data_IF_210151772243
#
_entry.id   IF_210151772243
#
_cell.length_a   1.000
_cell.length_b   1.000
_cell.length_c   1.000
_cell.angle_alpha   90.00
_cell.angle_beta   90.00
_cell.angle_gamma   90.00
#
_symmetry.space_group_name_H-M   'P 1'
#
loop_
_entity.id
_entity.type
_entity.pdbx_description
1 polymer ?
#
# COMPACT_ATOMS: atom_id res chain seq x y z
N UNK A 1 8.59 42.32 -6.04
CA UNK A 1 8.08 41.52 -7.01
C UNK A 1 9.38 41.00 -7.79
N UNK A 2 9.84 39.97 -6.59
CA UNK A 2 10.97 39.45 -7.07
C UNK A 2 10.57 37.75 -7.53
N UNK A 3 10.43 37.43 -8.64
CA UNK A 3 10.24 36.20 -8.94
C UNK A 3 11.25 35.86 -9.71
N UNK A 4 11.60 34.61 -8.80
CA UNK A 4 13.43 33.89 -9.34
C UNK A 4 12.70 32.99 -10.32
N UNK A 5 13.49 33.26 -11.51
CA UNK A 5 12.52 32.16 -12.82
C UNK A 5 13.29 30.57 -12.14
N UNK A 6 12.66 29.89 -11.99
CA UNK A 6 12.81 28.50 -12.44
C UNK A 6 13.24 27.50 -13.43
N UNK A 7 13.78 28.50 -14.45
CA UNK A 7 14.71 27.68 -15.32
C UNK A 7 16.61 27.59 -15.50
N UNK A 8 16.96 28.10 -14.49
CA UNK A 8 18.73 28.13 -13.82
C UNK A 8 18.71 26.89 -13.23
N UNK A 9 18.09 26.27 -12.52
CA UNK A 9 18.64 24.44 -11.99
C UNK A 9 18.66 23.49 -13.09
N UNK A 10 17.61 23.39 -14.13
CA UNK A 10 17.90 22.28 -14.86
C UNK A 10 18.96 22.35 -16.07
N UNK A 11 19.83 23.59 -16.51
CA UNK A 11 20.77 24.23 -17.66
C UNK A 11 21.70 23.88 -16.44
N UNK A 12 22.27 24.40 -15.23
CA UNK A 12 23.52 23.86 -14.58
C UNK A 12 23.73 22.53 -14.08
N UNK A 13 22.70 21.67 -14.01
CA UNK A 13 22.82 20.42 -13.71
C UNK A 13 23.22 19.70 -15.06
N UNK A 14 23.02 19.66 -15.77
CA UNK A 14 22.79 19.13 -17.76
C UNK A 14 24.56 19.35 -18.07
N UNK A 15 25.08 20.61 -17.22
CA UNK A 15 26.34 21.25 -17.82
C UNK A 15 27.32 20.62 -17.23
N UNK A 16 27.38 20.12 -15.72
CA UNK A 16 27.91 19.76 -14.81
C UNK A 16 28.04 18.30 -14.51
N UNK A 17 27.06 17.59 -15.76
CA UNK A 17 27.20 15.93 -16.02
C UNK A 17 27.56 15.36 -17.33
N UNK A 18 28.03 16.02 -18.27
CA UNK A 18 27.74 15.76 -19.44
C UNK A 18 29.85 15.58 -19.49
N UNK A 19 29.80 14.33 -19.16
CA UNK A 19 31.34 13.65 -19.72
C UNK A 19 31.69 12.72 -18.95
N UNK A 20 30.42 12.31 -17.83
CA UNK A 20 31.05 10.89 -16.58
C UNK A 20 30.43 9.81 -17.37
N UNK A 21 30.87 9.03 -18.06
CA UNK A 21 30.46 7.51 -18.09
C UNK A 21 30.03 6.75 -17.32
N UNK A 22 30.05 7.11 -16.02
CA UNK A 22 29.44 6.20 -14.80
C UNK A 22 27.81 6.97 -14.46
N UNK A 23 27.85 7.73 -14.98
CA UNK A 23 26.47 8.74 -15.77
C UNK A 23 25.52 7.70 -16.71
N UNK A 24 25.96 7.21 -17.00
CA UNK A 24 24.87 6.52 -17.88
C UNK A 24 23.55 6.13 -17.20
N UNK A 25 22.61 6.84 -17.45
CA UNK A 25 21.37 5.92 -17.60
C UNK A 25 21.24 4.92 -16.77
N UNK A 26 21.13 5.23 -15.41
CA UNK A 26 20.93 4.09 -14.32
C UNK A 26 18.90 4.35 -14.69
N UNK A 27 18.31 3.36 -15.56
CA UNK A 27 16.91 3.57 -15.14
C UNK A 27 16.53 3.78 -13.92
N UNK A 28 16.25 4.82 -13.47
CA UNK A 28 15.73 4.75 -11.57
C UNK A 28 14.87 3.87 -11.98
N UNK A 29 14.90 2.47 -11.56
CA UNK A 29 14.16 1.58 -11.47
C UNK A 29 13.16 1.85 -10.13
N UNK A 30 11.27 2.63 -11.03
CA UNK A 30 10.57 3.01 -10.08
C UNK A 30 10.27 1.96 -8.58
N UNK A 31 9.75 2.44 -7.17
CA UNK A 31 9.29 1.95 -6.08
C UNK A 31 8.27 1.36 -6.63
N UNK A 32 8.00 0.49 -5.80
CA UNK A 32 7.03 -0.88 -6.22
C UNK A 32 6.18 -0.60 -5.15
N UNK A 33 5.28 -0.46 -4.82
CA UNK A 33 4.17 -0.49 -3.79
C UNK A 33 3.11 -1.40 -3.95
N UNK A 34 3.10 -2.41 -3.00
CA UNK A 34 1.31 -2.95 -2.87
C UNK A 34 0.18 -2.07 -1.93
N UNK A 35 -0.78 -2.28 -2.16
CA UNK A 35 -2.01 -1.88 -1.27
C UNK A 35 -2.74 -3.27 -1.11
N UNK A 36 -2.72 -3.52 -0.02
CA UNK A 36 -3.34 -4.81 1.05
C UNK A 36 -4.69 -4.30 1.49
N UNK A 37 -5.58 -4.87 1.14
CA UNK A 37 -6.98 -4.45 2.30
C UNK A 37 -8.02 -5.53 1.88
N UNK A 38 -9.38 -5.68 2.87
CA UNK A 38 -10.37 -6.39 2.38
C UNK A 38 -11.31 -5.67 0.87
N UNK A 39 -11.06 -6.13 0.24
CA UNK A 39 -11.71 -5.37 -1.33
C UNK A 39 -13.01 -5.45 -1.49
N UNK A 40 -13.99 -6.04 -0.05
CA UNK A 40 -15.29 -5.71 -0.75
C UNK A 40 -15.52 -4.87 0.74
N UNK A 41 -15.28 -4.41 1.65
CA UNK A 41 -15.47 -3.48 2.51
C UNK A 41 -15.71 -1.93 1.34
N UNK A 42 -16.28 -1.52 2.65
CA UNK A 42 -16.45 0.30 2.04
C UNK A 42 -15.79 1.02 3.19
N UNK A 43 -15.22 1.84 3.31
CA UNK A 43 -14.82 3.31 3.23
C UNK A 43 -16.27 4.39 3.34
N UNK A 44 -16.05 5.24 4.40
CA UNK A 44 -15.46 5.03 5.87
C UNK A 44 -16.73 4.27 6.26
N UNK A 45 -17.32 3.66 5.86
CA UNK A 45 -18.69 2.51 6.50
C UNK A 45 -19.39 1.67 5.37
N UNK A 46 -20.72 1.66 5.41
CA UNK A 46 -21.21 0.55 4.82
C UNK A 46 -21.89 1.16 3.34
N UNK A 47 -22.14 2.25 3.51
CA UNK A 47 -22.56 3.44 3.02
C UNK A 47 -21.58 4.00 1.56
N UNK A 48 -20.63 4.06 2.19
CA UNK A 48 -19.31 5.21 1.83
C UNK A 48 -18.97 4.08 0.43
N UNK A 49 -17.38 4.36 0.46
CA UNK A 49 -17.00 4.20 -1.26
C UNK A 49 -16.21 2.72 -0.42
N UNK A 50 -16.37 1.88 -1.86
CA UNK A 50 -15.75 0.37 -1.63
C UNK A 50 -14.26 0.85 -1.97
N UNK A 51 -13.35 -0.28 -1.40
CA UNK A 51 -12.26 -0.18 -0.60
C UNK A 51 -11.53 -0.55 -1.96
N UNK A 52 -12.04 -1.39 -2.73
CA UNK A 52 -11.57 -1.75 -4.15
C UNK A 52 -11.24 -0.46 -5.36
N UNK A 53 -12.31 0.74 -5.11
CA UNK A 53 -12.03 2.09 -5.76
C UNK A 53 -10.92 3.17 -4.44
N UNK A 54 -11.21 2.67 -3.62
CA UNK A 54 -10.54 3.39 -2.75
C UNK A 54 -8.52 3.22 -3.17
N UNK A 55 -8.03 1.75 -3.52
CA UNK A 55 -7.20 1.27 -3.94
C UNK A 55 -7.16 1.80 -5.10
N UNK A 56 -7.81 2.05 -6.34
CA UNK A 56 -7.35 2.51 -7.20
C UNK A 56 -7.04 3.62 -7.25
N UNK A 57 -7.69 4.90 -6.36
CA UNK A 57 -7.72 6.06 -6.16
C UNK A 57 -6.31 6.46 -5.97
N UNK A 58 -5.98 5.65 -4.73
CA UNK A 58 -4.60 5.78 -4.29
C UNK A 58 -3.82 5.08 -4.77
N UNK A 59 -3.81 4.19 -6.14
CA UNK A 59 -2.65 3.65 -6.77
C UNK A 59 -2.24 5.27 -7.76
N UNK A 60 -3.79 5.76 -8.13
CA UNK A 60 -3.47 6.62 -9.06
C UNK A 60 -2.64 8.09 -8.51
N UNK A 61 -2.97 8.05 -7.13
CA UNK A 61 -2.75 9.44 -6.59
C UNK A 61 -0.74 9.22 -6.62
N UNK A 62 -0.72 7.83 -6.15
CA UNK A 62 0.49 7.36 -5.87
C UNK A 62 1.68 7.37 -7.22
N UNK A 63 0.75 6.86 -7.91
CA UNK A 63 1.57 7.14 -9.26
C UNK A 63 1.73 8.21 -10.09
N UNK A 64 0.82 9.13 -9.94
CA UNK A 64 1.49 10.73 -9.79
C UNK A 64 2.35 11.36 -9.59
N UNK A 65 2.69 10.86 -8.85
CA UNK A 65 3.70 11.80 -8.21
C UNK A 65 4.91 11.33 -8.70
N UNK A 66 5.98 12.65 -8.64
CA UNK A 66 7.00 12.95 -9.10
C UNK A 66 8.56 13.11 -8.72
N UNK A 67 9.63 12.39 -8.20
CA UNK A 67 10.52 12.40 -7.46
C UNK A 67 11.92 13.32 -8.84
N UNK A 68 11.72 14.38 -8.28
CA UNK A 68 12.79 15.31 -9.52
C UNK A 68 12.31 15.05 -11.13
N UNK A 69 11.21 15.52 -11.44
CA UNK A 69 10.48 15.19 -12.70
C UNK A 69 10.00 14.42 -13.00
N UNK A 70 10.61 12.93 -12.72
CA UNK A 70 9.91 11.08 -13.16
C UNK A 70 8.93 11.19 -12.16
N UNK A 71 8.22 9.91 -12.84
CA UNK A 71 7.42 9.06 -11.96
C UNK A 71 8.18 8.14 -11.10
N UNK A 72 8.24 8.34 -9.91
CA UNK A 72 8.95 7.15 -9.21
C UNK A 72 8.31 6.15 -8.52
N UNK A 73 7.23 6.15 -9.04
CA UNK A 73 6.42 5.18 -8.08
C UNK A 73 5.61 4.09 -9.18
N UNK A 74 5.46 2.90 -9.42
CA UNK A 74 4.71 1.86 -9.49
C UNK A 74 3.83 1.22 -8.62
N UNK A 75 2.55 0.73 -8.87
CA UNK A 75 1.71 0.81 -7.56
C UNK A 75 0.80 -0.90 -8.17
N UNK A 76 0.78 -2.01 -7.56
CA UNK A 76 0.06 -3.02 -7.42
C UNK A 76 -1.06 -3.29 -6.54
N UNK A 77 -2.22 -3.51 -7.22
CA UNK A 77 -3.09 -3.44 -6.69
C UNK A 77 -4.10 -4.72 -7.09
N UNK A 78 -4.87 -6.21 -6.09
CA UNK A 78 -5.29 -7.02 -6.69
C UNK A 78 -6.21 -6.60 -7.64
N UNK A 79 -6.60 -6.04 -8.26
CA UNK A 79 -7.49 -5.96 -9.12
C UNK A 79 -6.94 -5.80 -10.65
N UNK A 80 -5.65 -5.66 -10.64
CA UNK A 80 -4.51 -5.52 -11.91
C UNK A 80 -4.41 -7.07 -12.15
N UNK A 81 -4.54 -7.60 -11.08
CA UNK A 81 -3.71 -9.28 -11.94
C UNK A 81 -4.79 -8.96 -13.39
N UNK A 82 -4.25 -9.15 -14.12
CA UNK A 82 -5.36 -9.93 -15.47
C UNK A 82 -5.33 -11.32 -14.98
N UNK A 83 -6.68 -11.76 -15.18
CA UNK A 83 -7.47 -12.79 -15.12
C UNK A 83 -6.45 -13.43 -14.86
N UNK A 84 -6.04 -14.17 -13.81
CA UNK A 84 -5.03 -14.88 -13.34
C UNK A 84 -5.34 -16.15 -13.71
N UNK A 85 -4.38 -16.04 -15.00
CA UNK A 85 -3.68 -18.02 -15.50
C UNK A 85 -4.55 -18.70 -14.40
N UNK A 86 -5.43 -19.58 -14.87
CA UNK A 86 -6.57 -20.47 -13.78
C UNK A 86 -5.99 -21.34 -13.06
N UNK A 87 -4.53 -21.68 -13.69
CA UNK A 87 -3.44 -22.46 -12.51
C UNK A 87 -2.26 -21.88 -11.65
N UNK A 88 -2.76 -20.12 -11.30
CA UNK A 88 -2.07 -19.93 -10.27
C UNK A 88 -2.73 -19.57 -9.29
N UNK A 89 -2.77 -20.20 -7.82
CA UNK A 89 -3.76 -19.56 -6.66
C UNK A 89 -3.01 -18.05 -6.83
N UNK A 90 -4.75 -17.25 -6.14
CA UNK A 90 -4.50 -16.07 -6.20
C UNK A 90 -3.88 -15.56 -4.71
N UNK A 91 -3.21 -16.73 -3.62
CA UNK A 91 -3.18 -16.62 -2.78
C UNK A 91 -1.61 -16.38 -2.63
N UNK A 92 -0.90 -17.03 -3.46
CA UNK A 92 0.42 -17.09 -3.89
C UNK A 92 0.88 -16.26 -4.48
N UNK A 93 0.05 -15.93 -5.36
CA UNK A 93 0.41 -14.47 -5.77
C UNK A 93 0.09 -13.29 -5.49
N UNK A 94 -0.84 -12.72 -4.28
CA UNK A 94 -0.72 -11.97 -3.49
C UNK A 94 0.65 -11.96 -2.72
N UNK A 95 0.86 -12.82 -2.18
CA UNK A 95 2.25 -13.23 -0.88
C UNK A 95 3.27 -12.43 -2.21
N UNK A 96 3.37 -13.43 -3.35
CA UNK A 96 4.29 -13.19 -4.29
C UNK A 96 4.94 -11.52 -4.43
N UNK A 97 3.92 -10.39 -5.11
CA UNK A 97 3.77 -9.68 -4.40
C UNK A 97 4.58 -8.48 -3.11
N UNK A 98 3.90 -9.31 -1.99
CA UNK A 98 3.91 -8.90 -0.90
C UNK A 98 5.86 -9.12 -0.67
N UNK A 99 6.66 -9.95 -1.20
CA UNK A 99 7.75 -9.90 -1.04
C UNK A 99 8.39 -9.16 -2.13
N UNK A 100 7.64 -9.11 -3.17
CA UNK A 100 8.84 -8.45 -4.35
C UNK A 100 8.38 -6.46 -4.33
N UNK A 101 7.47 -6.16 -3.51
CA UNK A 101 7.60 -4.67 -3.27
C UNK A 101 8.34 -3.94 -2.36
N UNK A 102 8.68 -3.18 -2.80
CA UNK A 102 9.58 -2.09 -1.51
C UNK A 102 8.79 -1.24 -0.52
N UNK A 103 7.53 -1.19 -0.77
CA UNK A 103 6.52 -0.59 -0.14
C UNK A 103 5.32 -1.67 0.28
N UNK A 104 4.96 -1.92 1.24
CA UNK A 104 3.36 -2.78 1.52
C UNK A 104 2.49 -1.29 2.47
N UNK A 105 1.84 -1.09 1.61
CA UNK A 105 0.29 -0.23 2.10
C UNK A 105 -0.86 -1.16 3.08
N UNK A 106 -0.57 -1.05 3.95
CA UNK A 106 -1.91 -2.04 4.46
C UNK A 106 -3.32 -1.32 5.14
N UNK A 107 -3.98 -1.41 4.46
CA UNK A 107 -5.58 -0.66 5.18
C UNK A 107 -6.60 -1.55 5.70
N UNK A 108 -5.86 -1.40 7.26
CA UNK A 108 -6.42 -2.30 8.25
C UNK A 108 -7.80 -2.28 8.69
N UNK A 109 -9.01 -2.39 8.58
CA UNK A 109 -10.16 -1.86 8.93
C UNK A 109 -10.87 -3.18 9.84
N UNK A 110 -10.48 -3.61 10.15
CA UNK A 110 -10.45 -5.18 10.90
C UNK A 110 -10.48 -6.64 10.54
N UNK A 111 -10.86 -6.51 9.49
CA UNK A 111 -11.08 -7.58 8.14
C UNK A 111 -9.91 -8.52 8.20
N UNK A 112 -9.40 -9.77 8.43
CA UNK A 112 -8.81 -10.68 7.86
C UNK A 112 -8.54 -10.96 6.59
N UNK A 113 -9.61 -11.05 5.41
CA UNK A 113 -10.11 -11.28 4.61
C UNK A 113 -10.22 -13.00 4.26
N UNK A 114 -10.53 -13.19 3.21
CA UNK A 114 -11.24 -14.67 2.97
C UNK A 114 -9.63 -15.61 3.59
N UNK A 115 -9.90 -16.77 3.76
CA UNK A 115 -9.19 -18.15 4.12
C UNK A 115 -9.24 -19.14 3.16
N UNK A 116 -8.11 -19.94 2.72
CA UNK A 116 -8.43 -21.25 1.79
C UNK A 116 -9.35 -22.53 2.52
N UNK A 117 -9.02 -22.60 3.63
CA UNK A 117 -9.73 -23.36 4.83
C UNK A 117 -10.54 -22.69 5.92
N UNK A 118 -11.68 -23.16 6.84
CA UNK A 118 -12.04 -22.41 8.06
C UNK A 118 -11.25 -22.13 8.95
N UNK A 119 -10.11 -23.03 9.05
CA UNK A 119 -9.46 -22.81 10.53
C UNK A 119 -7.99 -21.72 10.22
N UNK A 120 -7.99 -21.84 8.72
CA UNK A 120 -6.91 -20.70 8.25
C UNK A 120 -6.99 -19.23 8.73
N UNK A 121 -5.58 -17.90 8.98
CA UNK A 121 -5.45 -16.93 8.66
C UNK A 121 -5.81 -16.28 7.45
N UNK A 122 -6.55 -15.56 7.10
CA UNK A 122 -7.10 -14.36 6.36
C UNK A 122 -6.11 -14.10 5.24
N UNK A 123 -6.31 -13.79 4.08
CA UNK A 123 -5.24 -13.54 2.88
C UNK A 123 -4.60 -11.76 3.58
N UNK A 124 -5.77 -11.52 4.04
CA UNK A 124 -4.98 -9.76 4.41
C UNK A 124 -4.06 -9.83 5.56
N UNK A 125 -4.45 -10.32 6.84
CA UNK A 125 -3.30 -10.89 7.77
C UNK A 125 -2.21 -11.96 7.19
N UNK A 126 -2.40 -12.92 6.42
CA UNK A 126 -1.02 -13.34 5.67
C UNK A 126 -0.04 -12.22 4.85
N UNK A 127 -0.64 -11.46 4.28
CA UNK A 127 0.11 -10.44 3.60
C UNK A 127 1.10 -9.46 4.41
N UNK A 128 0.00 -9.23 5.46
CA UNK A 128 0.61 -8.47 6.68
C UNK A 128 1.85 -9.48 7.46
N UNK A 129 1.90 -10.52 7.82
CA UNK A 129 3.31 -11.18 8.21
C UNK A 129 3.75 -11.30 7.44
N UNK A 130 3.87 -11.61 5.85
CA UNK A 130 4.93 -12.16 5.21
C UNK A 130 5.75 -10.44 5.15
N UNK A 131 4.98 -9.55 4.71
CA UNK A 131 5.48 -8.23 4.90
C UNK A 131 6.68 -7.86 5.84
N UNK A 132 5.93 -8.16 7.09
CA UNK A 132 6.55 -8.53 8.73
C UNK A 132 8.06 -9.23 8.07
N UNK A 133 8.15 -9.95 7.65
CA UNK A 133 8.93 -11.42 7.83
C UNK A 133 10.11 -10.78 6.27
N UNK A 134 9.57 -10.65 5.49
CA UNK A 134 10.51 -9.62 4.65
C UNK A 134 11.46 -8.72 5.00
N UNK A 135 10.52 -7.77 5.32
CA UNK A 135 11.07 -6.25 5.83
C UNK A 135 10.03 -5.60 6.88
N UNK A 136 10.56 -5.87 8.35
CA UNK A 136 9.50 -4.55 8.84
C UNK A 136 9.33 -3.69 8.51
N UNK A 137 10.91 -2.28 8.18
CA UNK A 137 11.10 -1.74 7.36
C UNK A 137 10.30 -0.98 6.20
N UNK A 138 9.75 -1.59 5.19
CA UNK A 138 8.85 -2.12 4.31
C UNK A 138 7.37 -1.40 4.61
N UNK A 139 6.50 -2.08 5.87
CA UNK A 139 5.13 -2.02 5.95
C UNK A 139 4.76 -0.83 6.17
N UNK A 140 3.53 -0.64 5.82
CA UNK A 140 2.82 0.71 6.19
C UNK A 140 1.78 0.64 6.90
N UNK A 141 0.67 0.35 7.92
CA UNK A 141 -0.07 0.22 8.45
C UNK A 141 -1.22 1.26 8.68
N UNK A 142 -2.03 1.39 7.95
CA UNK A 142 -2.94 2.36 8.23
C UNK A 142 -4.29 2.05 8.82
N UNK A 143 -5.04 2.54 9.61
CA UNK A 143 -5.90 2.14 10.07
C UNK A 143 -7.50 2.67 10.02
N UNK A 144 -8.18 1.82 9.42
CA UNK A 144 -9.23 2.60 9.16
C UNK A 144 -10.78 2.56 9.93
N UNK A 145 -11.45 3.09 10.00
CA UNK A 145 -13.11 2.93 10.88
C UNK A 145 -12.96 1.43 10.35
N UNK A 146 -13.43 0.80 11.83
CA UNK A 146 -13.86 -1.10 12.07
C UNK A 146 -15.02 -1.29 10.80
N UNK A 147 -15.59 -1.67 9.81
CA UNK A 147 -16.16 -2.70 9.39
C UNK A 147 -17.65 -3.01 10.33
N UNK A 148 -18.77 -3.15 10.36
CA UNK A 148 -19.58 -3.90 10.66
C UNK A 148 -19.34 -5.26 11.14
N UNK A 149 -19.95 -5.66 12.28
CA UNK A 149 -19.25 -6.88 13.03
C UNK A 149 -20.15 -7.74 11.95
N UNK A 150 -19.18 -9.16 11.43
CA UNK A 150 -20.33 -10.18 10.57
C UNK A 150 -20.64 -11.54 11.91
N UNK A 151 -21.77 -12.00 11.38
CA UNK A 151 -22.42 -12.99 11.92
C UNK A 151 -21.55 -14.04 11.78
N UNK A 152 -21.08 -14.48 11.10
CA UNK A 152 -19.94 -15.59 10.45
C UNK A 152 -18.39 -15.66 11.66
N UNK A 153 -18.92 -16.92 12.74
CA UNK A 153 -18.12 -17.13 13.64
C UNK A 153 -16.22 -17.20 12.92
N UNK A 154 -16.12 -18.39 12.00
CA UNK A 154 -15.36 -18.24 11.26
C UNK A 154 -14.37 -17.11 10.90
N UNK A 155 -14.86 -15.93 10.60
CA UNK A 155 -14.51 -15.24 9.96
C UNK A 155 -14.34 -13.93 10.82
N UNK A 156 -14.89 -13.67 12.44
CA UNK A 156 -14.65 -13.78 13.83
C UNK A 156 -13.64 -13.85 14.30
N UNK A 157 -13.31 -15.05 14.09
CA UNK A 157 -12.19 -15.55 14.73
C UNK A 157 -10.84 -14.96 14.36
N UNK A 158 -11.12 -14.98 12.61
CA UNK A 158 -9.73 -14.99 11.64
C UNK A 158 -9.36 -13.26 12.05
N UNK A 159 -10.62 -12.13 12.14
CA UNK A 159 -10.57 -10.89 12.39
C UNK A 159 -9.74 -10.69 13.79
N UNK A 160 -10.21 -11.51 14.88
CA UNK A 160 -10.04 -11.26 16.12
C UNK A 160 -8.37 -11.63 16.06
N UNK A 161 -7.92 -12.83 15.49
CA UNK A 161 -6.35 -13.37 15.55
C UNK A 161 -5.56 -12.22 14.86
N UNK A 162 -5.93 -11.47 13.83
CA UNK A 162 -5.50 -10.29 13.23
C UNK A 162 -5.16 -9.33 13.79
N UNK A 163 -6.11 -8.76 14.30
CA UNK A 163 -6.55 -7.53 15.48
C UNK A 163 -5.35 -7.80 16.66
N UNK A 164 -5.20 -9.00 17.09
CA UNK A 164 -4.31 -9.36 18.50
C UNK A 164 -2.88 -9.59 18.42
N UNK A 165 -2.69 -10.11 17.02
CA UNK A 165 -1.44 -9.88 15.72
C UNK A 165 -0.70 -8.45 15.56
N UNK A 166 -1.62 -7.70 15.32
CA UNK A 166 -1.21 -6.05 14.77
C UNK A 166 -1.31 -5.90 16.21
N UNK A 167 -1.51 -5.65 17.25
CA UNK A 167 -1.13 -5.33 18.52
C UNK A 167 -0.33 -5.87 19.05
N UNK A 168 0.51 -6.75 19.00
CA UNK A 168 1.44 -8.08 19.72
C UNK A 168 2.76 -7.37 18.75
N UNK A 169 2.54 -7.25 17.52
CA UNK A 169 3.68 -6.62 16.23
C UNK A 169 3.47 -6.07 15.53
N UNK A 170 3.59 -4.48 16.24
CA UNK A 170 3.52 -3.43 15.55
C UNK A 170 4.37 -3.06 14.32
N UNK A 171 4.44 -3.03 13.36
CA UNK A 171 5.64 -2.99 12.36
C UNK A 171 6.79 -2.01 12.29
N UNK A 172 5.34 -0.54 12.83
CA UNK A 172 6.51 0.95 12.91
C UNK A 172 5.51 1.30 14.34
N UNK A 173 6.46 1.69 15.38
CA UNK A 173 5.95 2.20 16.67
C UNK A 173 5.66 3.61 16.09
N UNK A 174 5.63 4.28 14.98
CA UNK A 174 5.18 5.76 14.48
C UNK A 174 4.62 5.74 13.49
N UNK A 175 4.04 4.30 12.90
CA UNK A 175 2.87 4.44 12.34
C UNK A 175 2.21 4.86 13.01
N UNK A 176 0.96 6.25 12.46
CA UNK A 176 0.48 7.49 12.48
C UNK A 176 -0.74 5.93 12.33
N UNK A 177 -1.60 5.93 13.61
CA UNK A 177 -2.64 5.07 13.78
C UNK A 177 -3.85 6.58 13.33
N UNK A 178 -4.22 7.05 12.92
CA UNK A 178 -5.55 8.40 12.49
C UNK A 178 -6.74 7.35 13.23
N UNK A 179 -6.41 7.98 14.37
CA UNK A 179 -7.74 7.46 15.40
C UNK A 179 -9.30 8.00 14.35
N UNK A 180 -8.88 8.63 13.58
CA UNK A 180 -10.43 9.24 12.68
C UNK A 180 -9.46 9.94 11.27
N UNK A 181 -9.95 8.98 10.36
CA UNK A 181 -9.90 9.23 9.14
C UNK A 181 -11.20 9.27 8.44
N UNK A 182 -11.48 10.46 8.51
CA UNK A 182 -13.15 10.43 8.57
C UNK A 182 -13.50 10.77 6.31
N UNK A 183 -12.44 10.95 6.13
CA UNK A 183 -12.74 11.18 4.57
C UNK A 183 -11.35 10.63 3.92
N UNK A 184 -11.81 9.98 2.63
CA UNK A 184 -10.87 9.51 1.42
C UNK A 184 -9.48 10.39 1.28
N UNK A 185 -9.35 11.66 1.08
CA UNK A 185 -8.58 12.60 1.23
C UNK A 185 -7.06 12.51 2.25
N UNK A 186 -8.12 12.16 3.55
CA UNK A 186 -7.24 11.53 4.74
C UNK A 186 -6.45 10.74 4.75
N UNK A 187 -6.94 9.53 3.97
CA UNK A 187 -6.00 7.91 3.24
C UNK A 187 -5.17 8.25 2.76
N UNK A 188 -5.53 9.41 1.75
CA UNK A 188 -4.40 9.00 0.47
C UNK A 188 -2.98 10.02 1.17
N UNK A 189 -3.57 11.10 1.75
CA UNK A 189 -2.41 12.58 2.58
C UNK A 189 -1.65 11.33 3.52
N UNK A 190 -2.45 10.66 3.93
CA UNK A 190 -1.67 9.63 5.16
C UNK A 190 -0.93 8.63 4.09
N UNK A 191 -1.59 7.73 3.08
CA UNK A 191 -0.97 6.98 2.07
C UNK A 191 0.27 7.30 1.07
N UNK A 192 0.34 9.13 0.97
CA UNK A 192 1.36 9.45 0.53
C UNK A 192 2.70 9.60 1.27
N UNK A 193 2.05 10.50 2.58
CA UNK A 193 3.12 10.59 3.54
C UNK A 193 3.66 9.55 4.06
N UNK A 194 3.39 8.19 3.78
CA UNK A 194 4.10 6.95 4.42
C UNK A 194 5.02 6.13 2.83
N UNK A 195 4.59 6.48 1.99
CA UNK A 195 5.34 6.38 0.91
C UNK A 195 6.28 7.47 0.17
N UNK A 196 6.36 8.30 1.02
CA UNK A 196 7.82 9.19 0.72
C UNK A 196 8.85 9.41 1.33
N UNK A 197 8.40 8.45 2.31
CA UNK A 197 9.83 8.09 3.43
C UNK A 197 10.76 6.88 2.85
#
# INVERSE_FOLDING_TARGET
DGSIPQRIGSALAAHLFKGNPYYSMATSRKLRVMISSRCMDHFPGPEGTPLTDVRRELKKSIEAEKLFGAKAFEVWINEDAEALDHSKDSWDACLKQVRDCDVLIVLFNGHAGWAKEAGDIGICHAEYIEGLNTSRSKVRLIELPTCAATSDVAQTDRNNRFKSFKQSESAFRGGIVPQDVPTLGAVENQAQRLGGL
#
